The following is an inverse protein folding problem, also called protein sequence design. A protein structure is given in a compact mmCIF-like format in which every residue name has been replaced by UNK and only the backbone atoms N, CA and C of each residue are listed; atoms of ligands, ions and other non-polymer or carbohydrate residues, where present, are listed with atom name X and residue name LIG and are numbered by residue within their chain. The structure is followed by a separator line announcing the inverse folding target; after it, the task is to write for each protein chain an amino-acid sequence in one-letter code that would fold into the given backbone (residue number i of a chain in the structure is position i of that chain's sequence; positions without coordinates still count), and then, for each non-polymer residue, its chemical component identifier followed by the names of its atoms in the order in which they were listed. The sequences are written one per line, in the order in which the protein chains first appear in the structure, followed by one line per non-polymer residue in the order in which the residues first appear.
data_IF_927028047969
#
_entry.id   IF_927028047969
#
_cell.length_a   1.000
_cell.length_b   1.000
_cell.length_c   1.000
_cell.angle_alpha   90.00
_cell.angle_beta   90.00
_cell.angle_gamma   90.00
#
_symmetry.space_group_name_H-M   'P 1'
#
loop_
_entity.id
_entity.type
_entity.pdbx_description
1 polymer ?
#
# COMPACT_ATOMS: atom_id res chain seq x y z
N UNK A 1 -29.83 10.77 40.16
CA UNK A 1 -28.19 10.66 40.28
C UNK A 1 -27.82 11.29 39.11
N UNK A 2 -26.65 11.81 38.94
CA UNK A 2 -25.78 12.59 37.94
C UNK A 2 -25.01 11.54 37.25
N UNK A 3 -25.48 10.95 36.14
CA UNK A 3 -24.72 10.43 35.19
C UNK A 3 -22.94 10.85 35.30
N UNK A 4 -22.24 10.14 36.01
CA UNK A 4 -20.83 10.50 36.04
C UNK A 4 -20.46 10.13 34.54
N UNK A 5 -19.30 10.89 34.19
CA UNK A 5 -18.99 10.67 32.18
C UNK A 5 -18.28 9.79 32.52
N UNK A 6 -18.70 8.16 31.29
CA UNK A 6 -18.66 7.53 31.44
C UNK A 6 -16.23 7.63 31.34
N UNK A 7 -16.21 8.83 30.55
CA UNK A 7 -14.81 9.27 30.10
C UNK A 7 -13.79 9.66 31.35
N UNK A 8 -14.39 9.36 32.82
CA UNK A 8 -13.46 9.21 33.74
C UNK A 8 -13.10 8.51 34.27
N UNK A 9 -13.38 7.25 34.43
CA UNK A 9 -13.24 5.66 34.29
C UNK A 9 -11.45 5.18 33.43
N UNK A 10 -11.83 5.43 32.62
CA UNK A 10 -10.61 5.19 31.33
C UNK A 10 -9.35 5.29 31.25
N UNK A 11 -9.58 6.95 31.76
CA UNK A 11 -8.12 7.62 32.06
C UNK A 11 -7.11 6.88 32.86
N UNK A 12 -7.27 5.94 33.43
CA UNK A 12 -5.95 5.34 34.26
C UNK A 12 -5.60 3.51 33.94
N UNK A 13 -6.80 3.26 32.85
CA UNK A 13 -6.71 2.12 32.39
C UNK A 13 -5.78 1.50 31.10
N UNK A 14 -4.75 1.60 31.24
CA UNK A 14 -3.62 1.12 30.24
C UNK A 14 -4.37 -0.37 29.82
N UNK A 15 -5.00 -0.25 29.02
CA UNK A 15 -5.54 -2.06 28.04
C UNK A 15 -4.55 -2.22 27.35
N UNK A 16 -3.37 -3.09 27.67
CA UNK A 16 -2.50 -4.09 27.34
C UNK A 16 -3.45 -5.00 26.33
N UNK A 17 -3.16 -4.53 24.76
CA UNK A 17 -3.40 -5.73 24.30
C UNK A 17 -2.83 -7.27 24.48
N UNK A 18 -3.48 -8.48 23.98
CA UNK A 18 -2.31 -9.52 24.10
C UNK A 18 -1.45 -9.50 23.20
N UNK A 19 -0.37 -10.50 23.82
CA UNK A 19 0.79 -10.27 23.29
C UNK A 19 0.73 -10.72 21.61
N UNK A 20 -0.27 -11.71 21.25
CA UNK A 20 -0.13 -12.50 19.86
C UNK A 20 -0.83 -10.88 19.21
N UNK A 21 -2.02 -10.19 19.78
CA UNK A 21 -2.65 -9.19 18.98
C UNK A 21 -1.73 -8.37 18.54
N UNK A 22 -0.97 -8.24 19.88
CA UNK A 22 -0.06 -6.91 19.61
C UNK A 22 1.08 -7.11 18.79
N UNK A 23 1.43 -8.25 18.45
CA UNK A 23 2.44 -8.39 17.67
C UNK A 23 2.52 -8.60 16.13
N UNK A 24 0.96 -8.65 16.13
CA UNK A 24 0.03 -8.71 14.40
C UNK A 24 -0.07 -7.61 13.81
N UNK A 25 -0.75 -6.64 15.30
CA UNK A 25 -0.38 -5.08 14.77
C UNK A 25 0.36 -4.39 14.33
N UNK A 26 1.82 -4.90 15.65
CA UNK A 26 2.94 -4.08 14.97
C UNK A 26 3.48 -5.04 13.57
N UNK A 27 3.56 -5.93 13.37
CA UNK A 27 4.05 -6.23 12.06
C UNK A 27 2.50 -5.60 10.79
N UNK A 28 1.83 -5.57 11.35
CA UNK A 28 1.07 -4.30 9.87
C UNK A 28 1.16 -3.46 9.78
N UNK A 29 1.28 -2.58 11.22
CA UNK A 29 2.38 -1.36 11.23
C UNK A 29 3.28 -0.93 10.52
N UNK A 30 4.55 -2.02 10.87
CA UNK A 30 5.26 -2.00 10.20
C UNK A 30 5.35 -2.25 8.44
N UNK A 31 4.43 -2.91 7.95
CA UNK A 31 4.26 -3.18 6.53
C UNK A 31 3.71 -2.30 5.79
N UNK A 32 2.59 -1.45 6.87
CA UNK A 32 2.09 -0.25 5.71
C UNK A 32 2.59 1.01 5.98
N UNK A 33 4.08 1.04 6.45
CA UNK A 33 4.97 2.09 6.86
C UNK A 33 5.58 1.47 5.61
N UNK A 34 6.19 0.82 5.59
CA UNK A 34 6.84 0.28 4.38
C UNK A 34 5.98 0.63 2.51
N UNK A 35 4.66 0.40 2.73
CA UNK A 35 4.15 0.15 1.99
C UNK A 35 4.03 1.86 1.44
N UNK A 36 4.07 2.54 2.19
CA UNK A 36 3.57 4.23 2.36
C UNK A 36 5.24 4.68 1.56
N UNK A 37 6.12 4.32 2.43
CA UNK A 37 7.14 4.96 1.84
C UNK A 37 7.29 4.55 0.39
N UNK A 38 7.20 2.93 -0.05
CA UNK A 38 7.76 3.06 -1.50
C UNK A 38 6.95 3.84 -2.45
N UNK A 39 5.29 4.06 -2.03
CA UNK A 39 4.47 4.28 -2.38
C UNK A 39 4.96 5.43 -2.88
N UNK A 40 5.61 6.93 -2.14
CA UNK A 40 5.66 7.83 -2.20
C UNK A 40 7.16 7.86 -3.04
N UNK A 41 7.86 7.39 -2.67
CA UNK A 41 9.00 6.95 -3.61
C UNK A 41 8.69 6.74 -5.31
N UNK A 42 7.97 5.70 -5.50
CA UNK A 42 6.97 6.04 -7.00
C UNK A 42 6.21 6.96 -7.00
N UNK A 43 5.97 8.25 -6.85
CA UNK A 43 5.35 9.30 -7.32
C UNK A 43 6.32 9.86 -7.46
N UNK A 44 7.47 10.19 -6.33
CA UNK A 44 8.67 10.91 -6.68
C UNK A 44 9.44 10.41 -8.10
N UNK A 45 9.45 9.16 -8.54
CA UNK A 45 9.59 8.71 -9.58
C UNK A 45 9.36 9.30 -11.11
N UNK A 46 7.90 8.70 -11.14
CA UNK A 46 6.67 9.53 -11.99
C UNK A 46 6.75 11.23 -12.17
N UNK A 47 6.79 11.45 -10.99
CA UNK A 47 6.95 13.19 -10.97
C UNK A 47 8.14 13.62 -12.27
N UNK A 48 9.40 12.52 -11.86
CA UNK A 48 10.26 13.08 -12.70
C UNK A 48 10.40 12.61 -14.41
N UNK A 49 9.65 11.87 -14.18
CA UNK A 49 9.33 10.78 -15.52
C UNK A 49 8.17 11.99 -16.48
N UNK A 50 7.25 12.22 -15.58
CA UNK A 50 5.71 13.00 -16.54
C UNK A 50 6.37 14.40 -17.37
N UNK A 51 7.70 14.46 -15.98
CA UNK A 51 8.59 16.07 -16.51
C UNK A 51 9.17 15.48 -17.64
N UNK A 52 10.40 14.76 -17.76
CA UNK A 52 10.66 14.20 -18.81
C UNK A 52 10.32 13.81 -20.32
N UNK A 53 9.31 12.97 -20.13
CA UNK A 53 8.04 13.00 -21.87
C UNK A 53 7.80 14.09 -21.59
N UNK A 54 7.26 14.86 -21.28
CA UNK A 54 6.88 16.07 -21.70
C UNK A 54 7.95 17.52 -22.35
N UNK A 55 9.02 17.24 -22.13
CA UNK A 55 10.27 18.35 -22.39
C UNK A 55 10.43 17.66 -23.53
N UNK A 56 10.61 16.05 -23.79
CA UNK A 56 11.28 15.58 -25.29
C UNK A 56 10.25 15.66 -26.18
N UNK A 57 11.12 15.61 -27.40
CA UNK A 57 10.15 15.58 -28.63
C UNK A 57 9.63 14.30 -29.37
N UNK A 58 8.81 13.98 -29.34
CA UNK A 58 8.17 12.52 -29.84
C UNK A 58 9.09 12.34 -31.63
N UNK A 59 9.36 11.30 -31.76
CA UNK A 59 10.14 10.95 -33.02
C UNK A 59 8.84 10.64 -33.83
N UNK A 60 8.90 10.53 -35.03
CA UNK A 60 7.82 10.90 -36.29
C UNK A 60 6.77 9.26 -36.24
N UNK A 61 5.84 8.97 -36.33
CA UNK A 61 4.76 8.38 -35.71
C UNK A 61 4.85 7.45 -34.35
N UNK A 62 5.99 8.02 -33.51
CA UNK A 62 5.80 7.55 -31.88
C UNK A 62 4.89 8.40 -31.15
N UNK A 63 4.26 9.18 -31.64
CA UNK A 63 3.19 10.78 -30.89
C UNK A 63 2.16 9.83 -30.19
N UNK A 64 1.50 8.25 -30.69
CA UNK A 64 0.32 7.49 -29.78
C UNK A 64 1.47 6.95 -28.66
N UNK A 65 2.50 6.47 -28.78
CA UNK A 65 2.84 6.20 -27.57
C UNK A 65 3.31 6.95 -26.82
N UNK A 66 3.94 8.03 -26.84
CA UNK A 66 4.26 9.44 -25.87
C UNK A 66 2.62 9.62 -24.73
N UNK A 67 2.08 9.81 -25.80
CA UNK A 67 0.54 9.53 -25.02
C UNK A 67 0.16 8.83 -24.27
N UNK A 68 0.10 7.64 -24.66
CA UNK A 68 0.07 6.18 -23.54
C UNK A 68 0.65 6.53 -22.62
N UNK A 69 2.20 6.37 -22.59
CA UNK A 69 3.21 6.31 -21.68
C UNK A 69 2.53 7.58 -20.80
N UNK A 70 2.67 8.59 -20.93
CA UNK A 70 1.98 9.79 -19.82
C UNK A 70 1.20 9.26 -19.57
N UNK A 71 0.07 8.79 -20.44
CA UNK A 71 -1.30 8.73 -19.39
C UNK A 71 -1.11 7.65 -18.28
N UNK A 72 0.09 6.48 -18.68
CA UNK A 72 0.15 5.52 -17.75
C UNK A 72 1.09 6.00 -16.86
N UNK A 73 2.26 6.76 -16.70
CA UNK A 73 2.42 7.72 -15.56
C UNK A 73 1.93 8.70 -14.43
N UNK A 74 0.35 9.17 -15.03
CA UNK A 74 -0.18 9.54 -14.30
C UNK A 74 -1.25 8.64 -13.75
N UNK A 75 -1.79 7.76 -14.27
CA UNK A 75 -2.08 6.52 -13.84
C UNK A 75 -1.52 5.71 -12.35
N UNK A 76 -0.26 5.59 -12.73
CA UNK A 76 0.99 5.02 -11.86
C UNK A 76 1.06 6.11 -10.74
N UNK A 77 1.12 7.41 -10.79
CA UNK A 77 1.37 8.65 -9.70
C UNK A 77 0.22 8.42 -9.18
N UNK A 78 -1.07 8.42 -9.54
CA UNK A 78 -2.35 8.58 -8.74
C UNK A 78 -2.46 7.13 -8.02
N UNK A 79 -1.97 5.99 -8.26
CA UNK A 79 -2.43 4.59 -7.56
C UNK A 79 -1.01 4.53 -6.66
N UNK A 80 -0.31 4.97 -6.89
CA UNK A 80 0.71 5.42 -5.57
C UNK A 80 0.55 5.90 -4.87
N UNK A 81 -0.23 7.34 -5.05
CA UNK A 81 -0.51 8.34 -4.05
C UNK A 81 -1.92 7.68 -3.20
N UNK A 82 -2.48 7.28 -3.71
CA UNK A 82 -3.44 6.41 -3.10
C UNK A 82 -3.69 5.28 -2.39
N UNK A 83 -2.47 4.65 -2.30
CA UNK A 83 -1.77 3.13 -1.86
C UNK A 83 -1.01 4.33 -0.35
N UNK A 84 -0.47 5.67 -0.67
CA UNK A 84 0.34 5.96 0.33
C UNK A 84 -0.39 6.84 1.37
N UNK A 85 -2.09 6.92 1.14
CA UNK A 85 -2.43 7.31 1.97
C UNK A 85 -3.37 6.28 2.91
N UNK A 86 -3.95 5.01 2.06
CA UNK A 86 -4.48 4.39 2.49
C UNK A 86 -3.75 3.12 3.66
N UNK A 87 -1.80 3.71 3.42
CA UNK A 87 -0.96 2.71 3.77
C UNK A 87 -1.14 4.01 5.54
N UNK A 88 -1.22 5.31 5.29
CA UNK A 88 -1.13 5.69 6.53
C UNK A 88 -2.46 6.05 7.29
N UNK A 89 -3.45 5.93 6.42
CA UNK A 89 -4.86 5.51 7.45
C UNK A 89 -5.04 4.09 8.13
N UNK A 90 -4.10 3.17 7.32
CA UNK A 90 -4.19 1.73 8.06
C UNK A 90 -2.99 2.57 9.50
N UNK A 91 -1.71 2.71 9.62
CA UNK A 91 -1.17 3.37 10.59
C UNK A 91 -2.00 3.26 11.41
N UNK A 92 -3.01 4.75 11.68
CA UNK A 92 -3.98 5.84 12.10
C UNK A 92 -4.85 4.64 13.03
N UNK A 93 -5.29 3.96 11.95
CA UNK A 93 -6.40 2.53 12.63
C UNK A 93 -5.79 1.80 13.75
N UNK A 94 -4.52 1.24 13.33
CA UNK A 94 -3.64 0.26 13.89
C UNK A 94 -3.33 1.06 15.33
N UNK A 95 -3.07 2.33 15.18
CA UNK A 95 -2.45 3.05 16.37
C UNK A 95 -3.71 3.06 17.45
N UNK A 96 -4.50 3.33 17.10
CA UNK A 96 -5.85 3.18 18.11
C UNK A 96 -6.51 2.57 18.69
N UNK A 97 -5.93 1.02 17.81
CA UNK A 97 -6.51 -0.30 18.73
C UNK A 97 -6.50 -0.25 19.70
N UNK A 98 -5.81 -0.13 20.61
CA UNK A 98 -5.75 -0.76 22.01
C UNK A 98 -6.96 0.68 22.78
N UNK A 99 -6.89 1.50 22.63
CA UNK A 99 -8.06 2.54 22.78
C UNK A 99 -9.76 2.45 22.65
N UNK A 100 -9.45 1.94 21.30
CA UNK A 100 -10.81 0.66 20.90
C UNK A 100 -11.06 -0.67 21.79
N UNK A 101 -10.23 -1.44 21.72
CA UNK A 101 -10.28 -2.47 22.60
C UNK A 101 -10.79 -2.25 24.24
N UNK A 102 -9.99 -1.09 24.39
CA UNK A 102 -10.85 -0.77 25.83
C UNK A 102 -12.49 -0.29 25.98
N UNK A 103 -12.75 0.55 24.52
CA UNK A 103 -14.42 0.69 24.51
C UNK A 103 -15.14 -0.83 24.22
N UNK A 104 -14.45 -1.54 23.37
CA UNK A 104 -15.18 -2.29 23.40
C UNK A 104 -15.47 -3.96 24.10
N UNK A 105 -14.47 -4.03 25.29
CA UNK A 105 -14.10 -4.97 26.16
C UNK A 105 -13.69 -4.22 27.70
N UNK A 106 -14.83 -3.48 27.96
CA UNK A 106 -14.52 -3.21 29.72
C UNK A 106 -14.29 -4.18 30.54
N UNK A 107 -14.61 -5.54 30.39
CA UNK A 107 -14.63 -6.43 31.26
C UNK A 107 -13.32 -7.13 30.70
N UNK A 108 -12.54 -7.02 30.02
CA UNK A 108 -10.93 -7.83 29.61
C UNK A 108 -11.43 -8.82 28.37
N UNK A 109 -10.53 -8.99 27.37
CA UNK A 109 -10.75 -9.67 26.45
C UNK A 109 -11.43 -10.71 25.95
N UNK A 110 -11.89 -11.38 25.06
CA UNK A 110 -12.78 -12.72 24.80
C UNK A 110 -11.92 -14.09 24.90
N UNK A 111 -12.63 -14.84 25.24
CA UNK A 111 -11.89 -15.35 25.79
C UNK A 111 -11.45 -16.57 24.55
N UNK A 112 -12.08 -16.72 23.30
CA UNK A 112 -12.20 -17.75 21.98
C UNK A 112 -11.52 -16.20 21.40
N UNK A 113 -10.65 -16.55 20.35
CA UNK A 113 -10.19 -15.86 19.05
C UNK A 113 -9.78 -16.02 17.93
N UNK A 114 -10.71 -15.70 17.03
CA UNK A 114 -10.10 -16.49 15.58
C UNK A 114 -8.98 -15.69 15.27
N UNK A 115 -7.65 -16.47 14.73
CA UNK A 115 -6.44 -15.91 14.30
C UNK A 115 -6.54 -15.36 13.11
N UNK A 116 -7.32 -15.82 12.05
CA UNK A 116 -7.35 -15.31 10.68
C UNK A 116 -8.29 -13.64 11.21
N UNK A 117 -9.04 -13.89 12.05
CA UNK A 117 -10.01 -12.35 12.47
C UNK A 117 -9.64 -11.35 13.39
N UNK A 118 -8.73 -12.22 14.32
CA UNK A 118 -7.59 -11.21 15.65
C UNK A 118 -7.93 -9.78 15.41
N UNK A 119 -7.82 -9.21 14.23
CA UNK A 119 -7.80 -7.49 14.17
C UNK A 119 -8.94 -6.56 14.17
N UNK A 120 -10.06 -7.66 13.17
CA UNK A 120 -10.93 -7.61 12.95
C UNK A 120 -12.14 -7.38 14.33
N UNK A 121 -12.06 -8.23 15.20
CA UNK A 121 -12.58 -8.31 16.69
C UNK A 121 -12.28 -7.74 17.38
N UNK A 122 -10.54 -7.18 17.62
CA UNK A 122 -9.90 -6.27 18.56
C UNK A 122 -10.75 -4.85 17.95
N UNK A 123 -11.18 -4.82 17.02
CA UNK A 123 -12.02 -3.13 16.80
C UNK A 123 -11.03 -2.47 16.01
N UNK A 124 -9.89 -2.98 14.80
CA UNK A 124 -9.90 -2.37 14.00
C UNK A 124 -11.16 -2.15 12.99
N UNK A 125 -12.34 -2.81 12.65
CA UNK A 125 -13.46 -2.61 12.22
C UNK A 125 -13.46 -2.69 10.69
N UNK A 126 -14.99 -2.84 9.95
CA UNK A 126 -15.62 -3.78 9.35
C UNK A 126 -14.65 -3.30 7.93
N UNK A 127 -13.94 -1.89 7.97
CA UNK A 127 -13.61 -1.11 6.72
C UNK A 127 -11.89 -1.62 6.56
N UNK A 128 -11.60 -2.70 7.17
CA UNK A 128 -10.03 -3.18 7.64
C UNK A 128 -9.77 -3.65 6.09
N UNK A 129 -10.63 -4.47 5.85
CA UNK A 129 -10.77 -5.94 4.77
C UNK A 129 -10.55 -4.72 3.36
N UNK A 130 -11.16 -3.96 3.59
CA UNK A 130 -11.42 -2.87 2.39
C UNK A 130 -10.34 -2.22 1.94
N UNK A 131 -10.02 -0.99 3.07
CA UNK A 131 -8.77 -0.26 3.06
C UNK A 131 -7.28 -1.43 2.88
N UNK A 132 -7.28 -2.34 3.08
CA UNK A 132 -6.08 -3.33 2.75
C UNK A 132 -6.09 -3.30 1.20
N UNK A 133 -7.40 -4.37 1.10
CA UNK A 133 -7.34 -4.84 -0.48
C UNK A 133 -7.15 -3.55 -1.34
N UNK A 134 -7.66 -2.46 -1.10
CA UNK A 134 -7.40 -0.85 -1.84
C UNK A 134 -6.39 -0.73 -1.75
N UNK A 135 -5.31 -0.79 -0.62
CA UNK A 135 -4.07 -0.32 -0.16
C UNK A 135 -3.02 -1.46 -1.41
N UNK A 136 -3.62 -2.84 -1.39
CA UNK A 136 -2.58 -3.86 -1.80
C UNK A 136 -2.55 -3.36 -3.48
N UNK A 137 -4.24 -3.32 -4.08
CA UNK A 137 -4.37 -3.13 -5.15
C UNK A 137 -3.38 -2.20 -5.69
N UNK A 138 -3.90 -0.83 -5.12
CA UNK A 138 -3.52 0.70 -5.88
C UNK A 138 -1.67 0.01 -5.65
N UNK A 139 -1.22 -0.27 -4.96
CA UNK A 139 0.46 -0.67 -4.74
C UNK A 139 1.25 -1.15 -5.86
N UNK A 140 0.10 -2.54 -6.04
CA UNK A 140 1.07 -3.04 -7.15
C UNK A 140 0.15 -2.92 -8.66
N UNK A 141 -1.04 -2.41 -8.68
CA UNK A 141 -1.39 -2.05 -10.08
C UNK A 141 -0.42 -0.75 -10.29
N UNK A 142 -0.33 0.08 -9.82
CA UNK A 142 0.77 1.34 -9.80
C UNK A 142 2.43 0.61 -10.19
N UNK A 143 2.48 -0.35 -9.52
CA UNK A 143 3.95 -0.60 -9.65
C UNK A 143 4.26 -1.33 -11.35
N UNK A 144 3.15 -1.92 -11.37
CA UNK A 144 2.78 -2.53 -12.79
C UNK A 144 2.78 -1.44 -14.10
N UNK A 145 2.00 -0.48 -13.80
CA UNK A 145 2.38 0.95 -14.49
C UNK A 145 3.88 1.11 -14.34
N UNK A 146 4.48 0.81 -13.40
CA UNK A 146 5.62 1.23 -13.81
C UNK A 146 6.72 0.84 -15.01
N UNK A 147 6.41 -0.39 -14.25
CA UNK A 147 6.84 -1.49 -14.96
C UNK A 147 6.86 -1.77 -16.79
N UNK A 148 5.24 -1.75 -17.14
CA UNK A 148 5.26 -1.28 -18.46
C UNK A 148 5.44 0.10 -19.02
N UNK A 149 5.60 1.20 -18.61
CA UNK A 149 6.32 2.58 -18.16
C UNK A 149 7.79 2.49 -19.26
N UNK A 150 8.07 1.93 -18.20
CA UNK A 150 9.89 1.38 -18.71
C UNK A 150 10.18 0.69 -19.49
N UNK A 151 9.51 -0.14 -19.78
CA UNK A 151 9.37 -1.19 -21.17
C UNK A 151 9.00 -0.51 -22.37
N UNK A 152 8.17 0.59 -22.50
CA UNK A 152 7.22 1.20 -23.32
C UNK A 152 9.09 1.91 -23.79
N UNK A 153 9.37 3.08 -23.17
CA UNK A 153 10.10 3.87 -22.91
C UNK A 153 11.49 3.62 -23.68
N UNK A 154 11.80 2.23 -23.34
CA UNK A 154 13.34 1.38 -23.41
C UNK A 154 12.52 1.22 -24.50
N UNK A 155 11.86 0.60 -25.21
CA UNK A 155 11.12 0.33 -26.94
C UNK A 155 11.89 1.57 -27.40
N UNK A 156 11.35 2.83 -27.31
CA UNK A 156 11.44 3.77 -28.05
C UNK A 156 12.66 4.33 -27.80
N UNK A 157 13.66 3.65 -27.49
CA UNK A 157 15.62 3.96 -27.66
C UNK A 157 15.50 3.23 -28.25
N UNK A 158 16.27 3.71 -29.79
CA UNK A 158 16.88 2.57 -30.64
C UNK A 158 18.06 1.96 -30.71
N UNK A 159 18.39 2.02 -29.12
CA UNK A 159 19.74 0.93 -28.42
C UNK A 159 19.04 -0.42 -28.18
N UNK A 160 19.31 -1.23 -29.00
CA UNK A 160 18.42 -3.15 -28.85
C UNK A 160 19.28 -3.31 -27.65
N UNK A 161 20.36 -2.90 -26.78
CA UNK A 161 21.03 -3.34 -25.70
C UNK A 161 20.39 -2.76 -24.70
N UNK A 162 19.53 -1.68 -24.24
CA UNK A 162 18.97 -0.90 -23.79
C UNK A 162 17.39 -1.94 -23.31
N UNK A 163 17.05 -2.36 -25.07
CA UNK A 163 15.67 -3.12 -24.60
C UNK A 163 15.62 -4.86 -24.34
N UNK A 164 17.04 -5.26 -24.28
CA UNK A 164 17.32 -6.49 -23.81
C UNK A 164 17.38 -6.97 -22.19
N UNK A 165 18.73 -5.62 -21.41
CA UNK A 165 18.42 -5.60 -20.00
C UNK A 165 17.54 -5.23 -19.58
N UNK A 166 16.72 -4.09 -19.62
CA UNK A 166 15.15 -3.67 -19.42
C UNK A 166 14.31 -4.92 -19.08
N UNK A 167 14.33 -5.64 -20.43
CA UNK A 167 13.53 -6.64 -20.52
C UNK A 167 14.10 -7.91 -19.65
N UNK A 168 15.23 -8.30 -19.72
CA UNK A 168 15.77 -9.23 -18.43
C UNK A 168 15.62 -8.84 -16.93
N UNK A 169 15.94 -7.36 -16.47
CA UNK A 169 15.22 -7.12 -15.12
C UNK A 169 14.36 -7.10 -14.60
N UNK A 170 12.70 -6.66 -15.73
CA UNK A 170 12.08 -6.72 -15.85
C UNK A 170 11.41 -8.16 -15.46
N UNK A 171 12.12 -9.29 -16.27
CA UNK A 171 11.67 -10.65 -16.18
C UNK A 171 12.27 -10.87 -14.36
N UNK A 172 13.45 -10.37 -14.06
CA UNK A 172 13.76 -10.98 -12.68
C UNK A 172 12.88 -10.19 -11.53
N UNK A 173 12.28 -8.98 -11.99
CA UNK A 173 11.59 -8.06 -11.30
C UNK A 173 9.99 -8.86 -10.48
N UNK A 174 9.68 -9.40 -11.88
CA UNK A 174 8.23 -10.20 -11.75
C UNK A 174 7.87 -11.39 -11.35
N UNK A 175 9.75 -11.98 -11.38
CA UNK A 175 10.00 -13.36 -10.63
C UNK A 175 9.18 -13.88 -9.32
N UNK A 176 9.46 -12.99 -7.93
CA UNK A 176 8.83 -13.30 -6.99
C UNK A 176 7.03 -13.31 -6.94
N UNK A 177 6.65 -12.88 -7.83
CA UNK A 177 5.25 -12.77 -8.23
C UNK A 177 5.01 -13.99 -8.84
N UNK A 178 5.28 -14.30 -9.88
CA UNK A 178 5.32 -15.98 -10.46
C UNK A 178 5.62 -16.98 -9.44
N UNK A 179 6.52 -16.90 -8.80
CA UNK A 179 6.70 -17.74 -7.53
C UNK A 179 5.25 -18.16 -6.69
N UNK A 180 4.97 -17.15 -6.40
CA UNK A 180 3.72 -16.62 -5.07
C UNK A 180 2.44 -17.51 -5.98
N UNK A 181 2.30 -16.96 -6.96
CA UNK A 181 0.98 -17.57 -7.56
C UNK A 181 1.17 -19.28 -8.00
N UNK A 182 2.19 -19.23 -8.68
CA UNK A 182 2.37 -21.00 -8.68
C UNK A 182 2.27 -21.52 -7.35
N UNK A 183 2.36 -21.03 -6.24
CA UNK A 183 2.20 -21.93 -4.69
C UNK A 183 1.04 -22.20 -4.66
N UNK A 184 -0.23 -21.96 -5.32
CA UNK A 184 -1.84 -22.30 -5.01
C UNK A 184 -1.99 -23.06 -5.90
#
# INVERSE_FOLDING_TARGET
MPQQPLYADYKDREFQLPALVESQRQGWIFSAQAAAVVSVLFCGAETQLIATIKGDTPPEGAAGAYKFLLLLSYAAFLLNASATIASLLMIDRLGDMPKRALLCFPDGPPEKVRVEYLLEDYGVGDGWAWMRNHCLFSLVAGSWCMVLQIFLWSFQQDAKAVWITTAGLCAFGISPWLIFIKRK
#
